data_IF_069685907857
#
_entry.id   IF_069685907857
#
_cell.length_a   1.000
_cell.length_b   1.000
_cell.length_c   1.000
_cell.angle_alpha   90.00
_cell.angle_beta   90.00
_cell.angle_gamma   90.00
#
_symmetry.space_group_name_H-M   'P 1'
#
loop_
_entity.id
_entity.type
_entity.pdbx_description
1 polymer ?
#
# COMPACT_ATOMS: atom_id res chain seq x y z
N UNK A 1 -11.63 2.58 22.92
CA UNK A 1 -12.12 1.69 22.16
C UNK A 1 -12.88 2.07 20.70
N UNK A 2 -13.82 2.69 20.70
CA UNK A 2 -14.54 2.85 19.74
C UNK A 2 -14.02 4.14 18.08
N UNK A 3 -13.65 5.18 19.38
CA UNK A 3 -12.70 6.14 18.75
C UNK A 3 -11.68 5.52 18.50
N UNK A 4 -10.79 5.16 19.03
CA UNK A 4 -8.89 4.16 18.32
C UNK A 4 -9.37 3.60 17.19
N UNK A 5 -10.77 2.53 17.26
CA UNK A 5 -10.92 2.14 15.55
C UNK A 5 -11.60 2.85 14.56
N UNK A 6 -11.91 3.54 14.64
CA UNK A 6 -12.44 5.09 13.84
C UNK A 6 -11.19 5.74 13.24
N UNK A 7 -10.41 6.25 14.09
CA UNK A 7 -8.95 7.14 13.86
C UNK A 7 -8.34 6.00 12.62
N UNK A 8 -8.21 4.52 13.61
CA UNK A 8 -7.35 3.43 12.94
C UNK A 8 -8.09 3.64 11.27
N UNK A 9 -9.24 3.04 11.41
CA UNK A 9 -9.73 2.97 9.62
C UNK A 9 -9.24 4.28 9.15
N UNK A 10 -9.64 5.47 9.57
CA UNK A 10 -9.25 6.59 8.52
C UNK A 10 -7.96 6.79 7.91
N UNK A 11 -6.60 6.16 9.09
CA UNK A 11 -5.54 6.38 8.74
C UNK A 11 -5.48 5.24 8.05
N UNK A 12 -6.08 4.39 8.06
CA UNK A 12 -5.73 2.97 7.18
C UNK A 12 -6.34 3.34 5.32
N UNK A 13 -7.29 4.34 5.44
CA UNK A 13 -7.86 4.49 3.72
C UNK A 13 -6.83 4.86 2.85
N UNK A 14 -5.66 5.58 3.23
CA UNK A 14 -4.91 6.18 2.23
C UNK A 14 -3.57 5.73 2.25
N UNK A 15 -3.25 4.46 2.91
CA UNK A 15 -2.57 3.42 2.91
C UNK A 15 -3.49 2.46 1.80
N UNK A 16 -3.95 2.32 2.36
CA UNK A 16 -4.96 1.10 1.03
C UNK A 16 -5.01 1.85 -0.41
N UNK A 17 -5.21 2.93 -0.13
CA UNK A 17 -5.54 3.72 -1.80
C UNK A 17 -3.66 3.81 -2.64
N UNK A 18 -2.74 3.68 -1.46
CA UNK A 18 -1.65 3.58 -2.31
C UNK A 18 -1.24 2.41 -2.29
N UNK A 19 -1.77 1.46 -2.42
CA UNK A 19 -1.35 0.12 -2.30
C UNK A 19 -1.91 -0.56 -3.57
N UNK A 20 -3.23 0.08 -3.66
CA UNK A 20 -4.52 0.10 -5.27
C UNK A 20 -3.68 0.47 -6.13
N UNK A 21 -3.26 1.87 -6.16
CA UNK A 21 -2.59 2.45 -6.81
C UNK A 21 -1.52 2.00 -7.36
N UNK A 22 -0.38 1.48 -6.72
CA UNK A 22 0.35 0.43 -7.05
C UNK A 22 0.66 -0.50 -7.34
N UNK A 23 -0.67 -1.09 -7.36
CA UNK A 23 -0.76 -2.13 -7.85
C UNK A 23 -1.20 -2.07 -9.47
N UNK A 24 -2.38 -1.34 -9.39
CA UNK A 24 -2.86 -1.15 -10.93
C UNK A 24 -1.72 -0.46 -11.72
N UNK A 25 -0.89 0.74 -11.19
CA UNK A 25 -0.08 2.03 -11.55
C UNK A 25 1.10 1.62 -10.94
N UNK A 26 1.89 0.63 -11.54
CA UNK A 26 3.40 0.63 -10.37
C UNK A 26 4.30 1.32 -11.23
N UNK A 27 4.99 1.34 -12.48
CA UNK A 27 5.23 2.46 -13.18
C UNK A 27 5.61 3.92 -12.13
N UNK A 28 4.32 4.30 -12.31
CA UNK A 28 4.12 5.91 -11.86
C UNK A 28 4.11 5.70 -10.10
N UNK A 29 4.01 5.08 -9.65
CA UNK A 29 4.28 4.55 -7.95
C UNK A 29 5.45 4.13 -7.41
N UNK A 30 5.78 3.76 -8.28
CA UNK A 30 7.65 3.41 -7.98
C UNK A 30 8.52 4.76 -7.97
N UNK A 31 8.23 5.49 -9.16
CA UNK A 31 8.72 6.83 -9.77
C UNK A 31 8.43 8.03 -8.79
N UNK A 32 7.24 8.22 -7.83
CA UNK A 32 6.40 8.72 -7.70
C UNK A 32 7.26 9.46 -6.47
N UNK A 33 7.81 10.96 -6.42
CA UNK A 33 8.40 11.82 -5.92
C UNK A 33 10.13 11.01 -5.92
N UNK A 34 10.44 10.55 -7.33
CA UNK A 34 11.87 9.97 -7.73
C UNK A 34 11.97 10.37 -8.74
N UNK A 35 11.18 10.90 -9.99
CA UNK A 35 11.54 11.20 -10.91
C UNK A 35 12.77 12.61 -11.13
N UNK A 36 12.37 13.49 -9.90
CA UNK A 36 13.30 14.85 -10.67
C UNK A 36 14.92 13.81 -9.56
N UNK A 37 15.02 12.86 -9.48
CA UNK A 37 16.55 12.04 -9.39
C UNK A 37 17.36 11.67 -10.59
N UNK A 38 16.83 11.80 -11.54
CA UNK A 38 17.24 10.99 -12.78
C UNK A 38 17.49 12.21 -14.11
N UNK A 39 18.44 11.84 -14.80
CA UNK A 39 18.77 13.23 -15.73
C UNK A 39 17.71 12.83 -17.00
N UNK A 40 17.08 11.23 -17.01
CA UNK A 40 16.71 11.04 -18.42
C UNK A 40 14.85 10.08 -17.61
N UNK A 41 14.00 10.20 -18.39
CA UNK A 41 12.83 8.97 -18.08
C UNK A 41 13.54 7.92 -17.61
N UNK A 42 13.42 7.54 -16.31
CA UNK A 42 14.21 5.42 -15.61
C UNK A 42 13.53 4.82 -16.07
N UNK A 43 14.37 3.78 -17.05
CA UNK A 43 13.63 2.99 -17.64
C UNK A 43 12.97 1.59 -15.96
N UNK A 44 11.85 1.44 -16.21
CA UNK A 44 11.85 0.31 -15.19
C UNK A 44 12.00 -1.46 -15.29
N UNK A 45 12.82 -2.32 -14.70
CA UNK A 45 12.56 -3.34 -14.93
C UNK A 45 11.70 -4.13 -14.98
N UNK A 46 11.05 -5.15 -15.87
CA UNK A 46 10.16 -5.71 -15.23
C UNK A 46 9.93 -6.67 -13.93
N UNK A 47 11.08 -7.18 -13.75
CA UNK A 47 11.27 -7.76 -12.56
C UNK A 47 10.61 -6.83 -11.36
N UNK A 48 10.83 -5.36 -10.86
CA UNK A 48 10.58 -4.73 -10.00
C UNK A 48 9.27 -4.21 -10.21
N UNK A 49 8.11 -4.44 -11.65
CA UNK A 49 7.05 -3.44 -11.91
C UNK A 49 6.28 -5.20 -11.16
N UNK A 50 6.99 -6.36 -11.75
CA UNK A 50 6.05 -7.75 -11.08
C UNK A 50 6.06 -7.94 -9.77
N UNK A 51 7.28 -7.36 -8.77
CA UNK A 51 7.55 -7.23 -7.37
C UNK A 51 6.73 -6.32 -6.70
N UNK A 52 6.40 -5.08 -7.23
CA UNK A 52 5.66 -4.06 -6.98
C UNK A 52 4.27 -4.89 -7.01
N UNK A 53 3.64 -5.13 -7.95
CA UNK A 53 2.59 -5.82 -7.72
C UNK A 53 2.03 -6.80 -7.00
N UNK A 54 2.84 -7.78 -6.58
CA UNK A 54 2.99 -8.93 -5.57
C UNK A 54 2.92 -8.56 -4.39
N UNK A 55 3.89 -7.75 -4.02
CA UNK A 55 3.89 -7.31 -2.22
C UNK A 55 2.84 -6.13 -2.06
N UNK A 56 2.05 -5.56 -3.12
CA UNK A 56 1.20 -4.40 -3.19
C UNK A 56 0.18 -5.02 -2.65
N UNK A 57 -0.34 -6.42 -3.60
CA UNK A 57 -1.43 -7.72 -3.18
C UNK A 57 -1.21 -8.42 -1.49
N UNK A 58 0.05 -8.75 -1.53
CA UNK A 58 0.11 -9.81 -0.45
C UNK A 58 0.27 -8.35 0.93
N UNK A 59 0.58 -7.17 0.83
CA UNK A 59 0.55 -5.87 2.07
C UNK A 59 -0.99 -6.14 2.01
N UNK A 60 -1.82 -5.63 1.01
CA UNK A 60 -2.97 -5.41 1.46
C UNK A 60 -4.03 -6.58 1.81
N UNK A 61 -3.42 -7.77 1.60
CA UNK A 61 -4.03 -8.89 2.10
C UNK A 61 -3.50 -8.93 3.43
N UNK A 62 -2.31 -8.66 4.18
CA UNK A 62 -1.93 -9.18 5.56
C UNK A 62 -2.39 -7.98 6.21
N UNK A 63 -2.62 -7.16 5.94
CA UNK A 63 -2.92 -5.75 6.58
C UNK A 63 -4.42 -5.95 6.97
N UNK A 64 -5.18 -6.13 5.62
CA UNK A 64 -6.78 -7.03 6.30
C UNK A 64 -6.95 -7.81 7.04
N UNK A 65 -6.08 -8.79 7.25
CA UNK A 65 -6.46 -9.84 7.85
C UNK A 65 -5.63 -9.11 9.47
N UNK A 66 -4.62 -8.34 9.86
CA UNK A 66 -4.17 -7.73 10.63
C UNK A 66 -4.77 -6.84 11.41
N UNK A 67 -5.86 -6.49 10.56
CA UNK A 67 -6.66 -5.56 10.89
C UNK A 67 -8.06 -5.77 11.65
N UNK A 68 -8.72 -7.30 10.48
CA UNK A 68 -9.54 -8.14 11.30
C UNK A 68 -9.34 -8.44 12.86
N UNK A 69 -8.46 -8.96 13.24
CA UNK A 69 -7.57 -9.42 14.44
C UNK A 69 -7.44 -8.62 15.51
N UNK A 70 -7.42 -7.25 15.23
CA UNK A 70 -7.00 -5.85 15.73
C UNK A 70 -8.22 -5.85 16.43
N UNK A 71 -9.33 -5.75 15.61
CA UNK A 71 -10.90 -5.24 15.69
C UNK A 71 -11.35 -7.01 16.73
N UNK A 72 -11.12 -7.70 16.52
CA UNK A 72 -11.56 -9.28 17.06
C UNK A 72 -10.69 -9.22 18.64
N UNK A 73 -9.74 -8.70 18.74
CA UNK A 73 -9.24 -8.52 20.11
C UNK A 73 -9.55 -7.71 20.96
N UNK A 74 -10.28 -6.32 20.18
CA UNK A 74 -10.50 -5.08 21.06
C UNK A 74 -11.81 -5.56 21.18
N UNK A 75 -13.32 -6.40 20.86
CA UNK A 75 -14.00 -6.43 21.03
C UNK A 75 -14.36 -7.98 22.29
N UNK A 76 -13.23 -8.60 22.03
CA UNK A 76 -13.49 -9.51 23.14
C UNK A 76 -12.99 -9.40 24.45
#
# INVERSE_FOLDING_TARGET
>A
MVAEIIITFILMLPLYGLLIWSYFEPEESILWGKRWMYKEEPELSSGVIRYTKIASLVTMIFMTVMFFVLILINIL
#
